data_IF_873001676740
#
_entry.id   IF_873001676740
#
_cell.length_a   1.000
_cell.length_b   1.000
_cell.length_c   1.000
_cell.angle_alpha   90.00
_cell.angle_beta   90.00
_cell.angle_gamma   90.00
#
_symmetry.space_group_name_H-M   'P 1'
#
loop_
_entity.id
_entity.type
_entity.pdbx_description
1 polymer ?
#
# COMPACT_ATOMS: atom_id res chain seq x y z
N UNK A 1 12.45 -0.33 -13.55
CA UNK A 1 10.75 -0.31 -14.02
C UNK A 1 10.30 0.99 -14.36
N UNK A 2 9.46 1.15 -15.37
CA UNK A 2 9.02 2.40 -16.01
C UNK A 2 7.09 2.43 -15.42
N UNK A 3 7.56 3.38 -14.35
CA UNK A 3 6.23 3.60 -13.39
C UNK A 3 4.92 4.25 -14.68
N UNK A 4 5.11 5.06 -15.33
CA UNK A 4 4.29 6.08 -16.40
C UNK A 4 3.36 5.30 -16.99
N UNK A 5 3.93 3.83 -17.41
CA UNK A 5 3.43 2.91 -17.84
C UNK A 5 2.43 1.96 -17.75
N UNK A 6 2.46 2.22 -16.12
CA UNK A 6 1.63 1.17 -14.74
C UNK A 6 0.71 1.98 -14.44
N UNK A 7 0.52 3.74 -14.56
CA UNK A 7 -0.36 4.54 -14.26
C UNK A 7 -1.66 4.52 -14.77
N UNK A 8 -2.53 4.90 -14.01
CA UNK A 8 -4.07 5.20 -14.86
C UNK A 8 -3.40 6.42 -15.48
N UNK A 9 -4.08 7.11 -16.69
CA UNK A 9 -3.40 8.03 -17.56
C UNK A 9 -4.06 9.12 -16.77
N UNK A 10 -5.02 9.33 -16.22
CA UNK A 10 -5.86 10.36 -15.52
C UNK A 10 -4.78 10.60 -14.22
N UNK A 11 -4.64 9.72 -13.64
CA UNK A 11 -3.52 9.57 -12.52
C UNK A 11 -2.34 10.43 -12.56
N UNK A 12 -1.49 9.68 -13.97
CA UNK A 12 -0.28 10.20 -14.03
C UNK A 12 -0.23 11.76 -14.27
N UNK A 13 -1.47 12.58 -15.08
CA UNK A 13 -1.86 13.83 -14.83
C UNK A 13 -2.08 14.33 -13.82
N UNK A 14 -2.87 13.90 -12.79
CA UNK A 14 -3.27 14.35 -11.94
C UNK A 14 -2.36 15.48 -10.57
N UNK A 15 -3.09 16.75 -10.97
CA UNK A 15 -3.01 17.84 -9.71
C UNK A 15 -3.19 17.54 -8.40
N UNK A 16 -2.03 17.45 -7.40
CA UNK A 16 -2.64 17.04 -6.00
C UNK A 16 -3.41 18.14 -5.69
N UNK A 17 -4.34 18.17 -4.37
CA UNK A 17 -4.96 18.98 -3.80
C UNK A 17 -3.55 19.48 -3.09
N UNK A 18 -3.53 20.97 -2.96
CA UNK A 18 -2.58 21.58 -1.91
C UNK A 18 -3.46 22.60 -0.79
N UNK A 19 -2.93 22.38 0.57
CA UNK A 19 -3.72 23.53 1.47
C UNK A 19 -2.51 24.11 1.60
N UNK A 20 -3.02 25.19 1.87
CA UNK A 20 -2.31 26.37 2.51
C UNK A 20 -0.82 26.12 3.86
N UNK A 21 -1.96 25.29 4.41
CA UNK A 21 -0.79 24.68 5.70
C UNK A 21 0.53 23.63 4.77
N UNK A 22 0.14 22.71 4.02
CA UNK A 22 1.23 22.47 3.42
C UNK A 22 2.45 22.52 2.30
N UNK A 23 1.63 24.26 2.02
CA UNK A 23 2.96 25.08 1.20
C UNK A 23 3.63 25.56 2.16
N UNK A 24 3.07 26.03 3.06
CA UNK A 24 3.76 26.94 4.67
C UNK A 24 4.84 26.07 5.63
N UNK A 25 6.27 26.54 5.50
CA UNK A 25 7.21 26.18 5.75
C UNK A 25 7.81 27.24 7.06
N UNK A 26 7.03 26.94 8.16
CA UNK A 26 7.53 28.02 9.47
C UNK A 26 6.93 27.77 10.76
N UNK A 27 7.31 28.41 11.58
CA UNK A 27 6.14 28.86 13.04
C UNK A 27 5.43 29.81 12.74
N UNK A 28 4.38 29.80 12.97
CA UNK A 28 3.21 30.78 13.27
C UNK A 28 2.66 30.72 14.46
N UNK A 29 2.99 32.11 15.16
CA UNK A 29 1.67 31.92 16.57
C UNK A 29 0.53 32.32 16.05
N UNK A 30 -0.20 32.16 15.33
CA UNK A 30 -1.49 32.47 14.93
C UNK A 30 -1.66 31.78 13.37
N UNK A 31 -3.29 30.79 13.67
CA UNK A 31 -3.17 30.12 12.23
C UNK A 31 -4.73 30.44 12.06
N UNK A 32 -4.99 31.35 10.61
CA UNK A 32 -5.63 31.21 9.88
C UNK A 32 -6.26 31.18 8.77
N UNK A 33 -5.28 29.58 8.09
CA UNK A 33 -5.77 29.10 7.04
C UNK A 33 -6.52 28.30 6.69
N UNK A 34 -7.33 27.82 7.48
CA UNK A 34 -7.75 26.45 7.37
C UNK A 34 -9.40 26.45 8.34
N UNK A 35 -9.91 28.06 8.61
CA UNK A 35 -11.34 28.16 8.82
C UNK A 35 -11.91 26.97 10.41
N UNK A 36 -10.52 27.02 10.69
CA UNK A 36 -10.73 25.79 12.12
C UNK A 36 -11.03 26.40 13.40
N UNK A 37 -12.10 26.27 14.45
CA UNK A 37 -12.35 26.32 15.32
C UNK A 37 -11.35 26.27 16.39
N UNK A 38 -10.87 27.21 17.51
CA UNK A 38 -9.44 27.85 17.82
C UNK A 38 -9.89 26.51 19.52
N UNK A 39 -10.96 26.46 20.04
CA UNK A 39 -11.71 26.60 21.61
C UNK A 39 -11.70 25.06 21.99
N UNK A 40 -10.81 24.07 21.18
CA UNK A 40 -11.39 22.41 20.98
C UNK A 40 -10.11 21.74 20.93
N UNK A 41 -8.77 22.22 21.99
CA UNK A 41 -7.78 21.49 22.14
C UNK A 41 -7.81 20.27 22.99
N UNK A 42 -7.61 19.22 22.48
CA UNK A 42 -5.79 18.93 21.18
C UNK A 42 -6.54 18.68 19.88
N UNK A 43 -7.91 18.62 19.53
CA UNK A 43 -8.53 18.60 18.23
C UNK A 43 -9.00 19.47 17.15
N UNK A 44 -8.71 20.80 17.74
CA UNK A 44 -9.06 21.87 16.86
C UNK A 44 -8.66 22.14 15.61
N UNK A 45 -7.17 21.47 15.40
CA UNK A 45 -6.31 21.79 14.39
C UNK A 45 -6.27 20.56 13.34
N UNK A 46 -6.22 20.48 11.97
CA UNK A 46 -6.20 19.52 11.07
C UNK A 46 -4.30 19.13 11.20
N UNK A 47 -4.30 17.75 10.99
CA UNK A 47 -2.92 17.27 11.48
C UNK A 47 -1.91 17.47 9.56
N UNK A 48 -1.07 17.59 9.99
CA UNK A 48 0.14 17.55 8.99
C UNK A 48 -0.30 16.52 7.62
N UNK A 49 -0.91 17.30 6.68
CA UNK A 49 -1.55 16.18 5.48
C UNK A 49 -0.62 14.88 4.72
N UNK A 50 1.20 15.46 5.54
CA UNK A 50 1.95 14.39 4.82
C UNK A 50 2.36 13.80 5.82
N UNK A 51 1.99 13.78 7.23
CA UNK A 51 2.26 13.02 8.68
C UNK A 51 4.06 12.78 8.76
N UNK A 52 4.50 13.94 8.27
CA UNK A 52 6.04 13.83 8.50
C UNK A 52 6.73 13.75 9.60
N UNK A 53 6.51 14.16 10.70
CA UNK A 53 6.91 13.54 12.26
C UNK A 53 6.27 12.20 12.27
N UNK A 54 4.95 11.45 12.17
CA UNK A 54 5.13 10.18 12.75
C UNK A 54 6.17 9.16 11.20
N UNK A 55 5.74 9.90 10.39
CA UNK A 55 6.92 8.84 9.20
C UNK A 55 8.32 9.24 9.43
N UNK A 56 8.64 9.90 10.01
CA UNK A 56 10.52 9.89 10.77
C UNK A 56 10.21 9.20 11.93
N UNK A 57 9.59 8.87 12.75
CA UNK A 57 9.06 7.92 13.83
C UNK A 57 9.35 6.28 13.26
N UNK A 58 8.36 6.34 12.22
CA UNK A 58 8.05 5.09 11.82
C UNK A 58 9.72 4.49 10.77
N UNK A 59 10.50 5.12 9.73
CA UNK A 59 11.63 5.10 9.48
C UNK A 59 12.54 4.69 10.16
N UNK A 60 12.44 5.11 11.41
CA UNK A 60 12.97 5.30 12.71
C UNK A 60 12.79 3.41 12.91
N UNK A 61 12.34 3.15 13.30
CA UNK A 61 11.58 1.58 13.82
C UNK A 61 11.60 0.97 12.69
N UNK A 62 11.32 0.78 11.57
CA UNK A 62 11.35 0.06 10.22
C UNK A 62 13.05 0.35 9.05
N UNK A 63 13.64 0.79 9.56
CA UNK A 63 15.06 0.89 8.88
C UNK A 63 14.79 1.36 7.18
N UNK A 64 13.91 2.43 7.84
CA UNK A 64 13.69 2.69 5.61
C UNK A 64 13.65 4.26 5.75
N UNK A 65 13.72 4.51 4.58
CA UNK A 65 13.13 6.42 4.35
C UNK A 65 12.05 6.69 4.38
N UNK A 66 11.97 7.84 5.22
CA UNK A 66 10.55 8.30 5.27
C UNK A 66 9.24 9.17 4.34
N UNK A 67 10.64 9.26 2.86
CA UNK A 67 9.95 9.09 1.80
C UNK A 67 9.52 8.15 1.43
N UNK A 68 9.34 6.90 1.73
CA UNK A 68 9.29 5.86 0.77
C UNK A 68 8.21 4.96 2.10
N UNK A 69 7.69 5.91 2.84
CA UNK A 69 6.21 5.48 3.52
C UNK A 69 4.90 5.93 2.89
N UNK A 70 3.98 5.14 2.90
CA UNK A 70 2.45 5.90 2.99
C UNK A 70 2.05 5.55 3.88
N UNK A 71 0.48 6.37 4.62
CA UNK A 71 0.02 5.78 5.78
C UNK A 71 -1.70 5.97 5.51
N UNK A 72 -1.90 5.14 5.03
CA UNK A 72 -3.56 4.92 5.51
C UNK A 72 -4.64 5.13 6.51
N UNK A 73 -5.85 4.75 6.65
CA UNK A 73 -6.73 4.84 7.71
C UNK A 73 -6.76 3.05 7.24
N UNK A 74 -6.17 2.23 8.20
CA UNK A 74 -5.45 0.94 8.12
C UNK A 74 -4.77 0.47 6.99
N UNK A 75 -4.61 -0.75 6.63
CA UNK A 75 -4.03 -1.50 5.51
C UNK A 75 -5.26 -1.67 4.25
N UNK A 76 -6.41 -1.93 4.69
CA UNK A 76 -7.68 -1.60 3.82
C UNK A 76 -7.70 -0.26 2.70
N UNK A 77 -7.39 0.98 3.27
CA UNK A 77 -7.43 2.42 2.30
C UNK A 77 -5.90 1.91 1.44
N UNK A 78 -4.84 1.29 1.76
CA UNK A 78 -3.56 0.86 0.98
C UNK A 78 -3.72 -0.16 -0.15
N UNK A 79 -4.80 -0.90 0.16
CA UNK A 79 -5.25 -2.07 -0.95
C UNK A 79 -6.45 -1.01 -1.72
N UNK A 80 -7.26 -0.25 -1.44
CA UNK A 80 -7.89 0.55 -2.52
C UNK A 80 -7.15 1.72 -3.51
N UNK A 81 -6.07 2.20 -2.56
CA UNK A 81 -5.35 3.23 -4.12
C UNK A 81 -4.52 2.30 -4.46
N UNK A 82 -4.35 1.21 -4.06
CA UNK A 82 -3.49 0.22 -5.51
C UNK A 82 -4.64 0.28 -6.42
N UNK A 83 -5.63 -0.50 -6.54
CA UNK A 83 -6.38 0.10 -7.35
C UNK A 83 -6.98 1.22 -7.93
N UNK A 84 -7.06 2.35 -7.55
CA UNK A 84 -7.20 3.82 -7.63
C UNK A 84 -6.31 4.01 -8.20
N UNK A 85 -4.91 3.93 -8.50
CA UNK A 85 -3.59 4.31 -9.05
C UNK A 85 -3.56 3.48 -10.50
N UNK A 86 -3.37 2.10 -10.23
CA UNK A 86 -3.03 1.49 -11.58
C UNK A 86 -3.60 0.51 -12.58
N UNK A 87 -4.94 0.01 -11.62
CA UNK A 87 -6.15 -0.31 -12.45
C UNK A 87 -7.52 0.77 -13.38
N UNK A 88 -7.43 0.29 -14.74
CA UNK A 88 -8.25 1.16 -15.38
C UNK A 88 -9.47 0.08 -15.24
N UNK A 89 -10.88 0.90 -15.03
CA UNK A 89 -12.16 0.06 -14.64
C UNK A 89 -12.28 -0.34 -16.07
N UNK A 90 -12.76 -1.82 -15.80
CA UNK A 90 -13.26 -2.54 -17.05
C UNK A 90 -12.51 -2.68 -18.08
N UNK A 91 -11.13 -2.92 -17.53
CA UNK A 91 -9.74 -2.93 -18.86
C UNK A 91 -9.20 -3.63 -18.14
N UNK A 92 -8.06 -3.46 -17.04
CA UNK A 92 -7.08 -4.61 -15.73
C UNK A 92 -7.49 -4.99 -15.26
N UNK A 93 -6.68 -6.04 -15.20
CA UNK A 93 -7.25 -7.18 -14.00
C UNK A 93 -5.74 -7.38 -12.78
N UNK A 94 -6.11 -7.98 -11.66
CA UNK A 94 -4.96 -8.59 -10.70
C UNK A 94 -5.30 -10.08 -10.88
N UNK A 95 -4.23 -9.86 -10.35
CA UNK A 95 -4.00 -11.28 -9.63
C UNK A 95 -3.25 -11.93 -8.48
N UNK A 96 -4.04 -12.55 -7.92
CA UNK A 96 -4.00 -12.81 -6.38
C UNK A 96 -3.87 -14.29 -5.36
N UNK A 97 -3.10 -15.09 -4.73
CA UNK A 97 -2.98 -16.15 -4.30
C UNK A 97 -4.32 -16.22 -3.58
N UNK A 98 -4.39 -18.09 -3.82
CA UNK A 98 -6.40 -17.95 -3.26
C UNK A 98 -6.05 -18.94 -2.06
N UNK A 99 -6.32 -19.75 -1.36
CA UNK A 99 -7.26 -18.62 -0.33
C UNK A 99 -6.50 -17.69 0.05
N UNK A 100 -6.88 -16.23 0.10
CA UNK A 100 -6.27 -15.31 0.66
C UNK A 100 -7.16 -13.97 1.39
N UNK A 101 -6.77 -13.32 1.84
CA UNK A 101 -7.47 -12.11 2.64
C UNK A 101 -8.50 -11.32 1.75
N UNK A 102 -9.78 -11.60 1.88
CA UNK A 102 -10.66 -11.27 0.92
C UNK A 102 -11.47 -9.83 0.49
N UNK A 103 -10.43 -9.02 0.53
CA UNK A 103 -10.08 -7.22 0.58
C UNK A 103 -9.85 -7.21 -0.59
N UNK A 104 -9.12 -7.95 -0.90
CA UNK A 104 -8.76 -7.69 -2.70
C UNK A 104 -9.49 -8.18 -3.52
N UNK A 105 -10.45 -9.25 -3.10
CA UNK A 105 -11.93 -9.35 -4.33
C UNK A 105 -12.65 -7.90 -4.51
N UNK A 106 -12.88 -7.95 -3.42
CA UNK A 106 -13.81 -6.51 -2.84
C UNK A 106 -13.46 -5.37 -3.54
N UNK A 107 -12.43 -4.89 -3.37
CA UNK A 107 -11.57 -3.42 -3.22
C UNK A 107 -11.62 -3.55 -5.46
N UNK A 108 -11.24 -5.03 -5.96
CA UNK A 108 -11.03 -4.96 -7.27
C UNK A 108 -12.47 -4.90 -7.87
N UNK A 109 -13.63 -5.51 -7.33
CA UNK A 109 -15.00 -5.51 -7.50
C UNK A 109 -15.57 -4.17 -7.50
N UNK A 110 -15.25 -3.42 -6.51
CA UNK A 110 -15.18 -1.38 -6.25
C UNK A 110 -15.11 -0.96 -7.76
N UNK A 111 -13.91 -1.36 -8.13
CA UNK A 111 -13.15 -0.57 -8.63
C UNK A 111 -13.31 -0.87 -10.08
N UNK A 112 -14.07 -2.25 -10.20
CA UNK A 112 -14.75 -2.90 -12.01
C UNK A 112 -13.67 -2.92 -12.65
N UNK A 113 -12.48 -3.73 -11.73
CA UNK A 113 -11.11 -4.52 -12.26
C UNK A 113 -11.38 -6.11 -12.03
N UNK A 114 -10.94 -7.15 -13.33
CA UNK A 114 -11.31 -8.08 -12.87
C UNK A 114 -10.69 -9.22 -11.99
N UNK A 115 -10.43 -9.61 -11.07
CA UNK A 115 -9.53 -10.06 -10.22
C UNK A 115 -9.43 -11.96 -10.43
N UNK A 116 -8.47 -12.53 -10.43
CA UNK A 116 -8.07 -13.80 -11.30
C UNK A 116 -7.01 -14.49 -9.71
N UNK A 117 -8.08 -14.92 -9.30
CA UNK A 117 -7.49 -16.05 -8.33
C UNK A 117 -6.69 -17.42 -8.48
N UNK A 118 -5.72 -17.90 -7.79
CA UNK A 118 -4.32 -18.55 -8.06
C UNK A 118 -4.33 -19.38 -7.57
N UNK A 119 -4.74 -20.64 -7.31
CA UNK A 119 -4.64 -21.49 -6.31
C UNK A 119 -3.66 -21.85 -5.62
N UNK A 120 -3.24 -22.08 -4.50
CA UNK A 120 -2.11 -22.26 -3.32
C UNK A 120 -2.25 -24.04 -4.02
N UNK A 121 -0.29 -24.09 -3.72
CA UNK A 121 -0.71 -25.87 -3.19
C UNK A 121 -1.79 -26.65 -2.77
N UNK A 122 -1.60 -28.18 -2.28
CA UNK A 122 -2.42 -28.85 -1.81
C UNK A 122 -1.68 -28.41 0.07
N UNK A 123 -0.71 -28.33 -0.07
CA UNK A 123 0.35 -27.94 1.25
C UNK A 123 0.01 -26.90 1.34
N UNK A 124 -0.28 -25.67 1.03
CA UNK A 124 -0.71 -24.16 0.75
C UNK A 124 0.86 -23.34 0.66
N UNK A 125 1.56 -24.14 -0.22
CA UNK A 125 3.05 -23.47 -1.16
C UNK A 125 2.67 -22.82 -2.15
N UNK A 126 3.32 -21.40 -2.33
CA UNK A 126 3.11 -20.53 -3.64
C UNK A 126 3.83 -21.46 -4.65
N UNK A 127 2.60 -21.23 -5.62
CA UNK A 127 2.76 -21.52 -7.19
C UNK A 127 3.74 -20.37 -7.94
N UNK A 128 4.76 -20.24 -7.88
CA UNK A 128 5.16 -18.97 -8.54
C UNK A 128 5.01 -19.04 -10.24
N UNK A 129 4.88 -20.11 -10.74
CA UNK A 129 5.02 -20.45 -12.12
C UNK A 129 3.54 -20.34 -12.38
N UNK A 130 2.21 -20.87 -11.71
CA UNK A 130 1.35 -20.47 -12.32
C UNK A 130 0.77 -19.44 -11.95
N UNK A 131 1.22 -18.23 -11.15
CA UNK A 131 0.87 -17.20 -10.48
C UNK A 131 1.25 -15.88 -11.98
N UNK A 132 2.83 -16.49 -12.22
CA UNK A 132 3.29 -15.60 -13.73
C UNK A 132 2.31 -16.22 -15.06
N UNK A 133 1.86 -17.36 -14.84
CA UNK A 133 0.66 -17.61 -16.21
C UNK A 133 -0.25 -17.09 -15.94
N UNK A 134 -0.72 -16.76 -15.05
CA UNK A 134 -2.17 -15.91 -14.55
C UNK A 134 -1.73 -14.73 -15.03
N UNK A 135 -0.93 -14.09 -15.46
CA UNK A 135 -0.65 -12.53 -15.27
C UNK A 135 -0.10 -12.35 -17.15
N UNK A 136 -1.13 -11.55 -17.55
CA UNK A 136 -1.22 -10.45 -19.10
C UNK A 136 -0.92 -9.39 -18.72
N UNK A 137 -1.00 -8.89 -20.10
CA UNK A 137 -0.32 -7.26 -20.47
C UNK A 137 -1.18 -6.52 -19.42
N UNK A 138 -2.71 -7.08 -19.14
CA UNK A 138 -3.17 -5.93 -18.51
C UNK A 138 -3.66 -6.12 -16.87
N UNK A 139 -2.61 -6.89 -16.34
CA UNK A 139 -2.54 -7.03 -15.15
C UNK A 139 -1.64 -6.41 -14.70
N UNK A 140 -2.14 -5.34 -14.02
CA UNK A 140 -1.52 -4.26 -12.88
C UNK A 140 -0.94 -4.43 -11.63
N UNK A 141 -1.50 -5.60 -10.28
CA UNK A 141 -1.15 -5.45 -9.53
C UNK A 141 -0.86 -7.49 -9.22
N UNK A 142 -0.27 -7.51 -8.57
CA UNK A 142 -0.26 -9.30 -7.92
C UNK A 142 -0.34 -9.42 -6.82
N UNK A 143 -1.03 -9.62 -5.32
CA UNK A 143 -1.37 -10.06 -4.19
C UNK A 143 -0.91 -11.27 -3.65
N UNK A 144 0.17 -10.84 -2.68
CA UNK A 144 0.88 -11.68 -2.27
C UNK A 144 0.43 -11.74 -0.60
N UNK A 145 -0.06 -12.29 0.16
CA UNK A 145 -0.61 -12.06 1.45
C UNK A 145 0.66 -13.12 2.33
N UNK A 146 1.76 -12.83 2.95
CA UNK A 146 2.75 -13.22 3.86
C UNK A 146 3.30 -12.96 4.39
N UNK A 147 2.73 -13.07 5.94
CA UNK A 147 2.14 -14.53 6.06
C UNK A 147 0.58 -14.09 5.70
N UNK A 148 0.14 -15.42 5.33
CA UNK A 148 -0.91 -15.13 4.87
C UNK A 148 -2.09 -15.65 5.62
N UNK A 149 -3.07 -15.02 5.44
CA UNK A 149 -4.34 -14.94 6.14
C UNK A 149 -5.49 -15.91 5.03
N UNK A 150 -6.36 -17.42 4.68
CA UNK A 150 -6.62 -17.79 6.53
C UNK A 150 -5.29 -19.33 7.15
N UNK A 151 -4.00 -19.08 5.91
CA UNK A 151 -3.33 -20.53 5.84
C UNK A 151 -2.63 -20.50 7.08
N UNK A 152 -2.20 -19.09 7.58
CA UNK A 152 -1.18 -19.35 8.81
C UNK A 152 0.31 -18.93 8.28
N UNK A 153 0.97 -19.40 7.09
CA UNK A 153 2.30 -19.64 6.72
C UNK A 153 2.38 -18.49 5.47
N UNK A 154 3.68 -18.25 6.02
CA UNK A 154 4.69 -17.38 5.35
C UNK A 154 5.56 -18.12 3.89
N UNK A 155 5.38 -16.94 3.11
CA UNK A 155 6.47 -17.79 1.98
C UNK A 155 7.78 -17.22 1.95
N UNK A 156 8.44 -18.06 0.62
CA UNK A 156 10.15 -17.65 1.02
C UNK A 156 10.06 -16.50 -0.05
N UNK A 157 10.69 -15.66 0.59
CA UNK A 157 11.73 -14.26 0.48
C UNK A 157 11.97 -14.38 -1.22
N UNK A 158 12.88 -16.03 -1.51
CA UNK A 158 13.13 -15.81 -2.50
C UNK A 158 12.28 -16.38 -4.04
N UNK A 159 10.67 -16.76 -3.39
CA UNK A 159 9.71 -16.77 -4.44
C UNK A 159 9.26 -15.41 -4.85
N UNK A 160 9.29 -14.43 -3.54
CA UNK A 160 8.50 -13.13 -3.55
C UNK A 160 9.63 -12.38 -4.83
N UNK A 161 10.68 -12.92 -4.50
CA UNK A 161 11.63 -11.86 -5.54
C UNK A 161 11.70 -12.58 -6.31
N UNK A 162 11.83 -13.35 -7.07
CA UNK A 162 11.74 -14.15 -8.47
C UNK A 162 10.37 -13.52 -8.77
N UNK A 163 9.10 -13.62 -8.17
CA UNK A 163 8.02 -13.01 -8.98
C UNK A 163 8.28 -11.75 -9.18
N UNK A 164 8.96 -10.60 -8.33
CA UNK A 164 8.92 -9.61 -8.72
C UNK A 164 9.97 -8.91 -9.53
N UNK A 165 11.03 -9.93 -10.18
CA UNK A 165 11.89 -9.29 -11.00
C UNK A 165 11.41 -10.25 -12.42
N UNK A 166 10.58 -11.11 -12.67
CA UNK A 166 9.64 -11.80 -13.88
C UNK A 166 8.36 -10.94 -14.00
N UNK A 167 7.57 -10.27 -13.26
CA UNK A 167 6.26 -9.49 -13.43
C UNK A 167 6.52 -8.12 -13.77
N UNK A 168 5.92 -7.70 -14.70
CA UNK A 168 6.22 -6.24 -15.18
C UNK A 168 5.35 -5.42 -14.24
N UNK A 169 3.94 -5.91 -13.76
CA UNK A 169 2.79 -4.97 -12.82
C UNK A 169 3.79 -4.82 -11.22
N UNK A 170 3.09 -4.25 -10.62
CA UNK A 170 3.03 -3.59 -9.05
C UNK A 170 2.84 -5.01 -8.45
N UNK A 171 4.29 -5.59 -8.20
CA UNK A 171 3.84 -6.85 -6.64
C UNK A 171 3.06 -6.19 -5.20
N UNK A 172 2.16 -6.56 -4.43
CA UNK A 172 1.83 -6.41 -3.66
C UNK A 172 2.02 -7.43 -2.52
N UNK A 173 3.17 -7.15 -1.71
CA UNK A 173 3.46 -7.76 -0.32
C UNK A 173 3.13 -7.95 1.27
N UNK A 174 1.44 -8.33 1.51
CA UNK A 174 0.60 -8.07 2.50
C UNK A 174 1.32 -8.71 3.90
N UNK A 175 1.95 -7.75 4.25
CA UNK A 175 2.38 -8.39 5.89
C UNK A 175 2.30 -7.79 6.92
N UNK A 176 0.67 -7.66 6.83
CA UNK A 176 -0.27 -7.65 8.28
C UNK A 176 0.14 -8.59 9.14
N UNK A 177 0.45 -9.73 9.25
CA UNK A 177 0.91 -10.46 9.95
C UNK A 177 2.32 -10.70 10.40
N UNK A 178 3.47 -9.94 9.90
CA UNK A 178 4.81 -10.32 9.88
C UNK A 178 5.68 -9.93 11.23
N UNK A 179 4.95 -9.08 12.15
CA UNK A 179 5.05 -9.11 13.80
C UNK A 179 5.18 -11.09 14.42
N UNK A 180 4.07 -11.69 13.96
CA UNK A 180 4.27 -12.62 14.61
C UNK A 180 4.95 -13.90 13.54
N UNK A 181 5.97 -13.56 12.64
CA UNK A 181 6.54 -14.60 11.74
C UNK A 181 7.93 -14.49 12.62
N UNK A 182 8.88 -15.47 11.98
CA UNK A 182 10.09 -15.43 12.19
C UNK A 182 10.74 -15.28 10.76
N UNK A 183 10.60 -15.10 9.92
CA UNK A 183 11.00 -14.97 8.70
C UNK A 183 10.98 -13.65 8.43
N UNK A 184 12.33 -12.55 7.73
CA UNK A 184 12.38 -11.48 7.66
C UNK A 184 11.35 -11.16 6.55
N UNK A 185 10.74 -9.07 7.13
CA UNK A 185 10.00 -8.73 5.52
C UNK A 185 11.02 -8.61 4.70
N UNK A 186 9.54 -8.49 3.41
CA UNK A 186 10.02 -8.22 2.61
C UNK A 186 10.50 -6.87 2.14
N UNK A 187 10.36 -6.31 3.00
CA UNK A 187 11.25 -4.58 3.01
C UNK A 187 13.03 -4.86 3.06
N UNK A 188 13.32 -6.20 3.19
CA UNK A 188 14.53 -6.47 2.85
C UNK A 188 15.10 -7.07 1.18
N UNK A 189 13.76 -6.57 0.49
CA UNK A 189 14.24 -7.10 -0.89
C UNK A 189 14.01 -5.35 -1.52
N UNK A 190 14.73 -5.33 -2.57
CA UNK A 190 15.18 -4.07 -3.14
C UNK A 190 14.99 -4.55 -4.44
N UNK A 191 13.80 -4.29 -4.72
CA UNK A 191 13.08 -4.56 -6.12
C UNK A 191 11.70 -3.49 -6.46
N UNK A 192 11.29 -2.56 -7.47
CA UNK A 192 11.18 -1.79 -7.56
C UNK A 192 10.21 -1.52 -8.00
N UNK A 193 9.39 -2.47 -7.76
CA UNK A 193 7.85 -2.93 -8.51
C UNK A 193 7.45 -3.33 -6.97
N UNK A 194 8.01 -3.81 -5.91
CA UNK A 194 7.10 -4.23 -4.48
C UNK A 194 6.34 -3.07 -3.75
N UNK A 195 5.12 -3.15 -3.53
CA UNK A 195 4.90 -2.54 -2.29
C UNK A 195 4.55 -4.05 -1.09
N UNK A 196 5.24 -3.08 -0.05
CA UNK A 196 4.89 -3.92 1.51
C UNK A 196 4.01 -3.28 2.16
N UNK A 197 3.08 -4.09 2.67
CA UNK A 197 1.83 -3.38 3.63
C UNK A 197 1.80 -3.80 5.02
N UNK A 198 2.07 -3.35 5.67
CA UNK A 198 1.66 -3.37 7.32
C UNK A 198 0.89 -2.82 8.08
N UNK A 199 0.03 -2.73 9.39
CA UNK A 199 -0.86 -2.23 10.18
C UNK A 199 -0.51 -2.28 11.24
N UNK A 200 -0.99 -2.17 12.29
CA UNK A 200 -1.40 -1.95 13.61
C UNK A 200 -2.28 -2.65 14.20
N UNK A 201 -3.20 -3.06 13.75
CA UNK A 201 -4.38 -3.78 14.01
C UNK A 201 -3.98 -5.03 14.20
N UNK A 202 -2.89 -5.82 14.11
CA UNK A 202 -2.92 -7.54 14.44
C UNK A 202 -1.65 -7.52 15.64
N UNK A 203 -0.29 -7.82 15.76
CA UNK A 203 0.57 -7.88 16.70
C UNK A 203 0.60 -6.40 17.58
N UNK A 204 0.08 -5.24 16.76
CA UNK A 204 0.25 -4.09 18.29
C UNK A 204 -1.19 -3.96 18.48
N UNK A 205 -2.14 -4.54 18.57
CA UNK A 205 -3.33 -4.34 19.08
C UNK A 205 -4.14 -3.34 19.41
N UNK A 206 -3.65 -2.44 17.99
CA UNK A 206 -3.63 -1.40 17.79
C UNK A 206 -5.18 -0.95 16.85
N UNK A 207 -6.14 -1.85 16.55
CA UNK A 207 -7.32 -2.32 15.55
C UNK A 207 -7.95 -0.91 15.47
N UNK A 208 -8.52 0.05 16.85
CA UNK A 208 -9.32 0.53 16.88
C UNK A 208 -8.67 2.35 15.96
N UNK A 209 -7.63 2.36 16.38
CA UNK A 209 -6.99 3.63 15.52
C UNK A 209 -6.95 3.25 14.16
N UNK A 210 -7.40 2.53 13.34
CA UNK A 210 -7.43 2.16 12.08
C UNK A 210 -5.81 2.64 11.17
N UNK A 211 -4.75 2.47 11.27
CA UNK A 211 -3.65 2.60 11.09
C UNK A 211 -2.45 1.38 10.04
N UNK A 212 -2.86 1.83 8.85
CA UNK A 212 -2.33 1.30 8.09
C UNK A 212 -1.31 1.80 7.27
N UNK A 213 0.20 1.27 6.73
CA UNK A 213 1.56 1.78 6.39
C UNK A 213 1.58 0.62 5.05
N UNK A 214 2.04 1.77 3.67
CA UNK A 214 2.75 1.14 2.79
C UNK A 214 3.91 1.60 2.44
N UNK A 215 4.87 0.60 2.02
CA UNK A 215 6.50 0.71 1.92
C UNK A 215 6.78 0.88 0.32
N UNK A 216 7.23 1.66 -0.20
CA UNK A 216 8.02 1.54 -1.59
C UNK A 216 8.88 2.41 -2.29
N UNK A 217 9.17 2.64 -3.27
CA UNK A 217 9.96 3.31 -3.83
C UNK A 217 9.20 5.13 -3.93
N UNK A 218 10.02 6.07 -3.61
CA UNK A 218 9.03 7.53 -3.22
C UNK A 218 8.29 7.75 -4.23
N UNK A 219 8.77 7.45 -5.80
CA UNK A 219 8.03 8.16 -6.77
C UNK A 219 6.55 7.03 -6.51
N UNK A 220 6.28 5.96 -6.59
CA UNK A 220 4.85 5.15 -5.69
C UNK A 220 4.42 6.33 -4.89
N UNK A 221 5.21 6.13 -4.02
CA UNK A 221 4.27 6.98 -2.79
C UNK A 221 3.77 8.38 -3.11
N UNK A 222 4.62 8.91 -3.68
CA UNK A 222 4.65 10.21 -4.46
C UNK A 222 2.85 10.12 -4.73
N UNK A 223 3.09 9.55 -5.96
CA UNK A 223 1.66 8.56 -6.31
C UNK A 223 0.59 8.74 -5.40
N UNK A 224 0.80 7.68 -4.50
CA UNK A 224 0.02 7.36 -3.63
C UNK A 224 -0.45 8.62 -2.78
N UNK A 225 0.32 9.79 -2.69
CA UNK A 225 0.14 11.19 -1.67
C UNK A 225 -0.87 11.87 -2.51
N UNK A 226 -0.90 11.57 -3.92
CA UNK A 226 -1.50 12.65 -4.99
C UNK A 226 -3.77 12.04 -4.82
N UNK A 227 -3.39 10.73 -4.59
CA UNK A 227 -4.60 10.18 -4.73
C UNK A 227 -5.46 9.84 -3.50
N UNK A 228 -4.86 10.20 -2.08
CA UNK A 228 -5.12 9.74 -1.26
C UNK A 228 -5.75 11.21 -0.73
N UNK A 229 -7.05 11.22 0.51
CA UNK A 229 -7.62 12.70 0.92
C UNK A 229 -6.30 12.85 1.84
N UNK A 230 -6.11 14.48 1.84
CA UNK A 230 -5.35 15.09 2.67
C UNK A 230 -5.35 14.66 4.14
N UNK A 231 -6.43 14.26 4.75
CA UNK A 231 -6.10 14.09 5.94
C UNK A 231 -6.99 12.97 6.23
N UNK A 232 -6.29 12.15 7.07
CA UNK A 232 -6.47 10.85 7.58
C UNK A 232 -8.13 10.65 8.88
#
# INVERSE_FOLDING_TARGET
MDLSKLLRPNIAQLVPYSSARSEFTGKASVWLDANENPFNEPYCRYPDPLQRALKAKIAEIKHVDAESIFLGVGSDECIDIMYRVFCRPGIDNVVAIAPTYGMYEVCANINDVEYRPVPLGEDFSLNTQALLAAADENTKVMWICSPNNPTGNAFPLSQIAEIAEKFEGMLVVDEAYIDFSSQPSALTLHAPNIVVMHTLSKAWGSAAIRFGMAFAEKEIINVFNKVKYPYN
#
